data_IF_307412364009
#
_entry.id   IF_307412364009
#
_cell.length_a   1.000
_cell.length_b   1.000
_cell.length_c   1.000
_cell.angle_alpha   90.00
_cell.angle_beta   90.00
_cell.angle_gamma   90.00
#
_symmetry.space_group_name_H-M   'P 1'
#
loop_
_entity.id
_entity.type
_entity.pdbx_description
1 polymer ?
#
# COMPACT_ATOMS: atom_id res chain seq x y z
N UNK A 1 -14.06 24.11 -0.71
CA UNK A 1 -13.62 22.99 -0.04
C UNK A 1 -12.69 22.88 -0.91
N UNK A 2 -11.17 22.94 -0.17
CA UNK A 2 -10.29 22.48 -1.40
C UNK A 2 -10.56 20.89 -1.85
N UNK A 3 -10.29 20.75 -2.44
CA UNK A 3 -10.03 19.08 -2.88
C UNK A 3 -9.35 18.30 -2.41
N UNK A 4 -9.25 17.06 -2.47
CA UNK A 4 -8.64 15.79 -1.48
C UNK A 4 -7.52 16.14 -3.01
N UNK A 5 -6.11 16.30 -2.54
CA UNK A 5 -5.11 16.07 -2.83
C UNK A 5 -4.23 14.32 -3.03
N UNK A 6 -3.73 14.09 -3.81
CA UNK A 6 -3.49 13.28 -4.18
C UNK A 6 -1.57 13.10 -4.24
N UNK A 7 -0.93 12.15 -3.76
CA UNK A 7 0.72 12.07 -3.62
C UNK A 7 1.16 11.43 -5.15
N UNK A 8 -0.07 10.47 -5.09
CA UNK A 8 0.04 9.26 -6.50
C UNK A 8 -0.68 8.46 -5.81
N UNK A 9 -0.36 7.33 -7.09
CA UNK A 9 -0.85 5.84 -7.23
C UNK A 9 0.08 5.05 -7.36
N UNK A 10 0.26 3.96 -6.26
CA UNK A 10 1.00 2.64 -6.58
C UNK A 10 0.31 1.58 -7.29
N UNK A 11 0.52 0.98 -7.82
CA UNK A 11 0.15 0.00 -8.61
C UNK A 11 0.64 -1.74 -8.05
N UNK A 12 -0.44 -2.39 -7.88
CA UNK A 12 -0.23 -3.45 -7.51
C UNK A 12 1.32 -4.69 -7.84
N UNK A 13 2.10 -5.09 -7.35
CA UNK A 13 3.15 -5.76 -7.74
C UNK A 13 3.18 -6.66 -8.30
N UNK A 14 1.97 -7.61 -7.67
CA UNK A 14 1.56 -8.93 -8.53
C UNK A 14 0.41 -8.45 -9.77
N UNK A 15 -0.41 -8.08 -9.82
CA UNK A 15 -1.57 -8.57 -11.14
C UNK A 15 -1.14 -6.98 -11.68
N UNK A 16 -0.88 -5.93 -11.55
CA UNK A 16 -0.70 -4.72 -12.30
C UNK A 16 -2.08 -4.01 -12.46
N UNK A 17 -2.99 -4.41 -11.87
CA UNK A 17 -4.68 -3.99 -12.00
C UNK A 17 -4.87 -3.39 -11.09
N UNK A 18 -4.49 -4.06 -9.70
CA UNK A 18 -4.79 -3.26 -8.60
C UNK A 18 -4.10 -1.91 -8.43
N UNK A 19 -4.68 -0.66 -7.95
CA UNK A 19 -4.09 0.80 -7.19
C UNK A 19 -4.77 0.79 -6.15
N UNK A 20 -3.50 1.37 -5.68
CA UNK A 20 -3.71 2.32 -4.31
C UNK A 20 -3.29 3.53 -4.41
N UNK A 21 -4.40 4.33 -3.76
CA UNK A 21 -4.58 5.90 -3.79
C UNK A 21 -3.68 6.58 -2.37
N UNK A 22 -2.51 6.86 -2.87
CA UNK A 22 -1.73 7.70 -1.59
C UNK A 22 -2.07 8.96 -1.84
N UNK A 23 -2.75 9.52 -0.76
CA UNK A 23 -3.31 10.84 -0.45
C UNK A 23 -1.85 11.97 0.04
N UNK A 24 -2.15 12.77 -0.11
CA UNK A 24 -0.50 14.11 -0.10
C UNK A 24 0.25 13.75 1.17
N UNK A 25 -0.77 14.04 2.40
CA UNK A 25 0.04 13.29 3.56
C UNK A 25 0.17 11.78 4.18
N UNK A 26 -0.12 11.25 3.00
CA UNK A 26 0.41 9.97 3.22
C UNK A 26 1.69 9.32 3.83
N UNK A 27 2.18 8.87 4.49
CA UNK A 27 3.36 8.56 4.96
C UNK A 27 3.91 6.74 5.95
N UNK A 28 4.75 6.45 5.98
CA UNK A 28 5.10 5.60 6.44
C UNK A 28 4.46 4.09 6.14
N UNK A 29 3.99 3.26 6.45
CA UNK A 29 3.76 1.80 5.94
C UNK A 29 2.35 1.36 6.44
N UNK A 30 2.17 0.41 5.54
CA UNK A 30 0.41 -0.10 5.81
C UNK A 30 0.92 -1.63 4.98
N UNK A 31 -0.36 -1.84 5.75
CA UNK A 31 -0.72 -3.60 5.24
C UNK A 31 -2.43 -3.17 4.70
N UNK A 32 -1.98 -3.80 3.04
CA UNK A 32 -3.29 -3.69 2.82
C UNK A 32 -3.40 -4.81 1.67
N UNK A 33 -4.73 -5.13 1.32
CA UNK A 33 -5.33 -6.56 0.59
C UNK A 33 -5.13 -5.79 -0.63
N UNK A 34 -4.79 -6.56 -1.67
CA UNK A 34 -5.02 -6.22 -3.33
C UNK A 34 -6.64 -6.89 -3.64
N UNK A 35 -7.40 -5.78 -4.18
CA UNK A 35 -8.88 -5.96 -3.99
C UNK A 35 -9.13 -6.56 -4.96
N UNK A 36 -8.33 -6.94 -6.25
CA UNK A 36 -8.44 -7.67 -7.81
C UNK A 36 -7.43 -8.96 -7.16
N UNK A 37 -6.61 -9.44 -7.00
CA UNK A 37 -5.36 -10.53 -6.19
C UNK A 37 -5.81 -10.97 -5.09
N UNK A 38 -6.25 -10.33 -4.33
CA UNK A 38 -6.08 -10.67 -2.86
C UNK A 38 -4.60 -10.65 -2.41
N UNK A 39 -3.57 -10.52 -3.01
CA UNK A 39 -2.36 -10.85 -2.30
C UNK A 39 -2.36 -9.84 -1.43
N UNK A 40 -1.65 -9.98 0.02
CA UNK A 40 -1.28 -8.70 0.79
C UNK A 40 -0.25 -8.13 0.53
N UNK A 41 -0.22 -7.06 0.39
CA UNK A 41 0.98 -6.05 0.17
C UNK A 41 1.37 -5.21 0.68
N UNK A 42 3.01 -5.11 1.97
CA UNK A 42 3.19 -3.95 2.33
C UNK A 42 3.75 -2.67 1.37
N UNK A 43 2.62 -1.91 2.05
CA UNK A 43 2.77 -0.62 1.35
C UNK A 43 3.65 0.60 1.69
N UNK A 44 4.53 1.23 1.17
CA UNK A 44 5.36 1.83 1.92
C UNK A 44 5.41 3.37 1.27
N UNK A 45 4.59 4.35 1.66
CA UNK A 45 3.83 5.36 1.29
C UNK A 45 4.91 6.83 1.08
N UNK A 46 6.05 6.35 1.89
CA UNK A 46 7.79 7.13 2.16
C UNK A 46 8.00 6.87 0.74
N UNK A 47 8.37 5.78 0.44
CA UNK A 47 9.11 5.44 -0.98
C UNK A 47 8.25 5.28 -2.37
N UNK A 48 6.73 5.33 -2.14
CA UNK A 48 6.11 5.29 -3.06
C UNK A 48 5.91 4.14 -3.66
N UNK A 49 6.49 2.64 -3.06
CA UNK A 49 6.20 1.21 -3.61
C UNK A 49 5.45 0.71 -2.92
N UNK A 50 5.49 -0.55 -3.61
CA UNK A 50 4.33 -2.31 -2.39
C UNK A 50 4.99 -3.10 -2.91
N UNK A 51 5.31 -3.95 -1.69
CA UNK A 51 6.22 -5.27 -1.69
C UNK A 51 4.69 -6.54 -1.40
N UNK A 52 4.89 -7.29 -2.61
CA UNK A 52 4.18 -8.55 -2.03
C UNK A 52 4.51 -9.46 -1.04
N UNK A 53 3.25 -9.98 -0.27
CA UNK A 53 3.50 -10.84 1.24
C UNK A 53 2.96 -12.12 1.30
N UNK A 54 3.14 -13.03 1.57
CA UNK A 54 2.25 -14.14 1.67
C UNK A 54 1.65 -14.54 2.75
N UNK A 55 1.82 -13.75 4.06
CA UNK A 55 0.84 -13.67 4.63
C UNK A 55 0.37 -12.29 5.52
N UNK A 56 -0.59 -12.44 5.79
CA UNK A 56 -1.12 -11.44 6.55
C UNK A 56 -0.23 -10.80 7.66
N UNK A 57 -0.44 -12.12 8.94
CA UNK A 57 0.24 -11.62 9.88
C UNK A 57 1.53 -11.00 9.86
N UNK A 58 2.30 -11.38 8.60
CA UNK A 58 3.88 -11.24 8.65
C UNK A 58 3.71 -9.46 8.10
N UNK A 59 2.78 -9.25 7.73
CA UNK A 59 2.52 -7.58 6.83
C UNK A 59 2.41 -7.03 8.01
N UNK A 60 1.51 -7.25 8.88
CA UNK A 60 1.17 -6.62 10.38
C UNK A 60 2.45 -6.56 10.73
N UNK A 61 2.99 -7.19 11.12
CA UNK A 61 4.06 -7.06 11.89
C UNK A 61 5.23 -6.25 11.39
N UNK A 62 5.58 -6.16 10.36
CA UNK A 62 6.06 -5.49 9.82
C UNK A 62 5.93 -3.70 9.88
N UNK A 63 4.38 -3.15 10.10
CA UNK A 63 4.13 -2.16 10.06
C UNK A 63 4.06 -1.81 11.78
N UNK A 64 3.77 -2.47 12.64
CA UNK A 64 3.54 -1.84 14.21
C UNK A 64 4.78 -2.03 14.82
N UNK A 65 5.84 -2.62 14.24
CA UNK A 65 7.42 -3.37 15.20
C UNK A 65 8.49 -1.89 14.31
N UNK A 66 8.23 -0.80 14.29
CA UNK A 66 9.47 -0.20 13.73
C UNK A 66 9.73 0.68 14.75
#
# INVERSE_FOLDING_TARGET
MEGIKIKGVIKCPCCRKGKIVAYEDAAGKSSIQCGNCHTFLLVDYDKMTAEPTLQEREVYKMVVNV
#
